data_IF_735931852076
#
_entry.id   IF_735931852076
#
_cell.length_a   1.000
_cell.length_b   1.000
_cell.length_c   1.000
_cell.angle_alpha   90.00
_cell.angle_beta   90.00
_cell.angle_gamma   90.00
#
_symmetry.space_group_name_H-M   'P 1'
#
loop_
_entity.id
_entity.type
_entity.pdbx_description
1 polymer ?
#
# COMPACT_ATOMS: atom_id res chain seq x y z
N UNK A 1 -38.96 11.07 -19.76
CA UNK A 1 -37.89 10.56 -19.91
C UNK A 1 -36.73 10.67 -20.15
N UNK A 2 -35.42 10.91 -19.94
CA UNK A 2 -34.41 11.61 -19.70
C UNK A 2 -33.54 12.09 -18.81
N UNK A 3 -34.13 11.88 -17.40
CA UNK A 3 -32.57 12.75 -16.34
C UNK A 3 -31.90 11.58 -15.52
N UNK A 4 -32.35 10.53 -15.54
CA UNK A 4 -31.73 8.91 -14.83
C UNK A 4 -30.50 8.88 -16.10
N UNK A 5 -30.28 8.64 -17.10
CA UNK A 5 -29.55 8.10 -18.28
C UNK A 5 -28.39 8.81 -17.77
N UNK A 6 -28.32 10.81 -17.85
CA UNK A 6 -27.08 10.94 -17.82
C UNK A 6 -26.27 10.98 -16.72
N UNK A 7 -26.74 10.64 -15.48
CA UNK A 7 -26.06 10.49 -14.03
C UNK A 7 -25.75 9.32 -14.24
N UNK A 8 -25.90 8.25 -15.01
CA UNK A 8 -25.06 6.54 -15.28
C UNK A 8 -24.39 6.71 -16.87
N UNK A 9 -24.20 8.10 -17.27
CA UNK A 9 -23.28 7.96 -18.18
C UNK A 9 -21.95 8.75 -17.73
N UNK A 10 -22.39 9.83 -16.85
CA UNK A 10 -21.15 10.26 -16.01
C UNK A 10 -20.99 9.79 -14.86
N UNK A 11 -20.98 9.00 -14.58
CA UNK A 11 -20.06 7.71 -13.61
C UNK A 11 -19.39 6.92 -14.10
N UNK A 12 -19.36 6.39 -15.64
CA UNK A 12 -18.10 5.76 -15.96
C UNK A 12 -16.97 6.53 -16.56
N UNK A 13 -17.08 7.82 -16.35
CA UNK A 13 -16.21 9.04 -16.30
C UNK A 13 -15.33 9.07 -15.51
N UNK A 14 -15.82 8.68 -14.71
CA UNK A 14 -14.94 9.00 -13.41
C UNK A 14 -14.26 7.53 -12.60
N UNK A 15 -14.04 6.57 -13.97
CA UNK A 15 -13.54 5.43 -13.45
C UNK A 15 -12.63 4.60 -13.49
N UNK A 16 -11.89 5.65 -15.03
CA UNK A 16 -10.62 5.54 -15.88
C UNK A 16 -9.66 6.66 -14.89
N UNK A 17 -9.66 7.55 -13.93
CA UNK A 17 -8.56 8.00 -13.32
C UNK A 17 -8.03 6.92 -12.30
N UNK A 18 -8.66 5.79 -11.77
CA UNK A 18 -8.30 4.59 -10.92
C UNK A 18 -7.48 3.55 -11.26
N UNK A 19 -7.75 3.10 -12.72
CA UNK A 19 -7.10 2.43 -13.38
C UNK A 19 -5.26 2.88 -13.39
N UNK A 20 -5.17 4.18 -13.73
CA UNK A 20 -3.94 4.86 -13.44
C UNK A 20 -3.34 4.71 -12.33
N UNK A 21 -3.48 4.25 -11.44
CA UNK A 21 -2.74 4.41 -10.21
C UNK A 21 -1.96 3.11 -10.00
N UNK A 22 -1.93 1.99 -10.42
CA UNK A 22 -1.30 0.66 -10.76
C UNK A 22 -1.90 -0.46 -11.78
N UNK A 23 -2.55 0.62 -13.08
CA UNK A 23 -3.58 -0.53 -13.60
C UNK A 23 -2.94 -0.01 -15.14
N UNK A 24 -1.30 -0.14 -15.08
CA UNK A 24 -1.15 -1.06 -16.40
C UNK A 24 0.60 -1.90 -15.94
N UNK A 25 0.49 -2.72 -16.22
CA UNK A 25 1.55 -4.12 -15.78
C UNK A 25 2.93 -4.01 -16.49
N UNK A 26 3.74 -2.82 -17.10
CA UNK A 26 3.72 -2.87 -17.87
C UNK A 26 4.85 -1.77 -18.12
N UNK A 27 6.17 -1.11 -17.98
CA UNK A 27 6.99 -0.07 -18.13
C UNK A 27 7.42 -0.10 -19.73
N UNK A 28 6.79 0.87 -20.17
CA UNK A 28 6.81 1.31 -21.43
C UNK A 28 8.30 2.47 -21.91
N UNK A 29 8.70 2.75 -22.23
CA UNK A 29 9.60 3.41 -22.88
C UNK A 29 8.89 4.73 -22.54
N UNK A 30 7.95 5.29 -22.81
CA UNK A 30 7.27 6.72 -22.31
C UNK A 30 5.92 6.45 -21.29
N UNK A 31 5.85 7.53 -20.32
CA UNK A 31 5.08 7.10 -19.36
C UNK A 31 4.12 8.07 -18.92
N UNK A 32 2.73 8.39 -18.67
CA UNK A 32 2.34 9.51 -18.57
C UNK A 32 2.89 9.85 -17.31
N UNK A 33 2.14 11.06 -17.14
CA UNK A 33 2.70 12.35 -15.99
C UNK A 33 2.24 12.22 -15.21
N UNK A 34 0.64 11.38 -15.31
CA UNK A 34 -0.23 11.39 -13.92
C UNK A 34 0.01 10.15 -13.19
N UNK A 35 1.05 9.09 -13.63
CA UNK A 35 1.71 8.03 -13.57
C UNK A 35 2.66 8.85 -12.01
N UNK A 36 3.00 9.82 -12.22
CA UNK A 36 4.57 10.49 -11.69
C UNK A 36 3.66 11.03 -10.23
N UNK A 37 3.53 10.00 -8.97
CA UNK A 37 2.78 10.90 -8.05
C UNK A 37 3.84 11.41 -6.88
N UNK A 38 3.51 12.26 -6.00
CA UNK A 38 4.56 12.97 -5.36
C UNK A 38 4.97 11.97 -4.27
N UNK A 39 6.70 11.53 -4.15
CA UNK A 39 7.24 10.52 -2.99
C UNK A 39 8.18 11.01 -2.45
N UNK A 40 8.46 9.93 -1.01
CA UNK A 40 9.42 10.63 -0.51
C UNK A 40 10.19 8.80 -0.45
N UNK A 41 11.80 8.95 -0.70
CA UNK A 41 12.17 7.20 -0.47
C UNK A 41 13.46 7.19 0.48
N UNK A 42 13.72 6.17 0.53
CA UNK A 42 14.83 5.66 1.58
C UNK A 42 15.52 4.08 0.51
N UNK A 43 17.10 4.48 -0.49
CA UNK A 43 17.64 3.81 -1.00
C UNK A 43 18.30 2.43 -0.08
N UNK A 44 18.70 1.28 -1.25
CA UNK A 44 19.53 0.74 -0.45
C UNK A 44 20.45 0.55 0.45
N UNK A 45 20.81 1.31 -0.41
CA UNK A 45 22.35 2.56 -0.06
C UNK A 45 22.40 3.50 1.37
N UNK A 46 21.35 3.61 1.70
CA UNK A 46 21.02 4.54 2.90
C UNK A 46 20.72 6.20 2.61
N UNK A 47 20.89 6.05 0.91
CA UNK A 47 20.38 7.87 1.37
C UNK A 47 18.62 7.82 0.88
N UNK A 48 18.53 9.13 1.58
CA UNK A 48 16.92 9.42 1.26
C UNK A 48 16.79 10.40 0.25
N UNK A 49 15.33 10.46 -0.14
CA UNK A 49 15.14 11.51 -0.94
C UNK A 49 13.70 12.06 -1.38
N UNK A 50 13.40 13.31 -2.13
CA UNK A 50 11.91 13.13 -2.54
C UNK A 50 11.67 13.17 -4.40
N UNK A 51 11.07 12.93 -5.09
CA UNK A 51 10.52 13.26 -5.92
C UNK A 51 9.18 13.17 -6.57
N UNK A 52 9.31 12.31 -8.14
CA UNK A 52 7.71 11.70 -8.48
C UNK A 52 7.53 10.92 -8.96
N UNK A 53 6.76 9.79 -8.63
CA UNK A 53 7.37 8.38 -9.08
C UNK A 53 6.61 7.38 -8.84
N UNK A 54 6.66 6.12 -9.34
CA UNK A 54 5.44 5.10 -9.06
C UNK A 54 6.43 3.53 -9.08
N UNK A 55 5.95 2.80 -8.49
CA UNK A 55 7.01 1.17 -8.28
C UNK A 55 6.77 0.82 -9.73
N UNK A 56 7.96 0.23 -10.01
CA UNK A 56 8.62 -0.69 -10.58
C UNK A 56 7.59 -1.73 -11.10
N UNK A 57 6.71 -1.90 -12.66
CA UNK A 57 5.92 -3.26 -12.07
C UNK A 57 6.89 -4.44 -12.83
N UNK A 58 8.38 -3.91 -13.83
CA UNK A 58 9.11 -5.29 -14.21
C UNK A 58 10.31 -5.00 -13.05
N UNK A 59 10.99 -4.32 -12.13
CA UNK A 59 11.43 -5.02 -11.45
C UNK A 59 10.79 -4.55 -9.53
N UNK A 60 10.33 -5.57 -9.37
CA UNK A 60 9.60 -5.67 -7.98
C UNK A 60 10.64 -4.97 -6.57
N UNK A 61 11.89 -4.65 -7.13
CA UNK A 61 12.70 -4.36 -5.73
C UNK A 61 12.96 -2.88 -6.08
N UNK A 62 12.30 -2.05 -7.25
CA UNK A 62 12.49 -0.79 -7.63
C UNK A 62 11.28 0.47 -7.91
N UNK A 63 11.76 1.20 -7.57
CA UNK A 63 10.74 2.52 -8.27
C UNK A 63 11.35 3.03 -9.28
N UNK A 64 10.42 3.37 -10.10
CA UNK A 64 10.66 4.73 -11.28
C UNK A 64 10.36 6.16 -10.65
N UNK A 65 11.54 6.72 -10.99
CA UNK A 65 11.31 8.14 -10.44
C UNK A 65 11.76 9.35 -11.37
N UNK A 66 11.00 10.58 -11.43
CA UNK A 66 11.50 11.99 -12.20
C UNK A 66 11.98 12.62 -10.19
N UNK A 67 12.71 13.54 -10.76
CA UNK A 67 13.34 14.68 -9.79
C UNK A 67 11.90 16.00 -9.81
N UNK A 68 11.61 16.13 -10.86
CA UNK A 68 11.01 17.15 -10.61
C UNK A 68 9.14 16.05 -11.58
N UNK A 69 8.21 17.14 -11.19
CA UNK A 69 6.86 16.88 -11.76
C UNK A 69 6.89 17.03 -13.56
N UNK A 70 6.55 15.51 -13.74
CA UNK A 70 7.07 15.52 -15.08
C UNK A 70 5.24 16.56 -15.91
N UNK A 71 5.41 16.93 -16.53
CA UNK A 71 4.39 17.92 -17.58
C UNK A 71 3.84 18.16 -18.69
N UNK A 72 4.67 16.91 -19.66
CA UNK A 72 4.10 15.99 -20.65
C UNK A 72 3.39 14.81 -20.74
N UNK A 73 2.64 14.91 -21.77
CA UNK A 73 1.70 13.68 -22.07
C UNK A 73 2.30 12.39 -21.82
N UNK A 74 3.98 12.51 -22.52
CA UNK A 74 4.93 11.02 -22.63
C UNK A 74 6.17 11.69 -22.28
N UNK A 75 6.42 11.24 -21.13
CA UNK A 75 7.74 11.05 -20.39
C UNK A 75 8.34 9.85 -20.41
N UNK A 76 10.00 10.40 -20.46
CA UNK A 76 11.09 9.52 -21.28
C UNK A 76 12.10 9.67 -20.10
N UNK A 77 12.43 11.41 -19.64
CA UNK A 77 13.54 11.27 -18.62
C UNK A 77 13.16 10.83 -17.04
N UNK A 78 12.75 9.30 -17.11
CA UNK A 78 13.05 8.85 -15.84
C UNK A 78 14.00 7.85 -15.01
N UNK A 79 14.22 7.78 -14.30
CA UNK A 79 15.32 6.59 -13.50
C UNK A 79 14.76 5.49 -12.42
N UNK A 80 15.21 4.48 -12.60
CA UNK A 80 14.97 3.37 -11.80
C UNK A 80 15.79 3.53 -10.74
N UNK A 81 15.00 3.01 -9.54
CA UNK A 81 15.95 3.46 -8.15
C UNK A 81 15.08 2.13 -7.38
N UNK A 82 16.56 1.21 -6.70
CA UNK A 82 16.40 0.23 -5.63
C UNK A 82 16.14 0.86 -4.15
N UNK A 83 14.93 0.31 -3.55
CA UNK A 83 14.78 1.17 -2.64
C UNK A 83 14.28 0.40 -1.28
N UNK A 84 14.77 0.35 0.01
CA UNK A 84 14.36 -0.10 0.89
C UNK A 84 12.96 -0.07 1.25
N UNK A 85 12.35 1.38 1.48
CA UNK A 85 10.89 1.53 0.83
C UNK A 85 10.60 3.02 -0.11
N UNK A 86 9.37 3.22 0.19
CA UNK A 86 8.56 4.47 -0.25
C UNK A 86 7.71 4.85 -0.22
N UNK A 87 6.95 6.14 0.08
CA UNK A 87 6.01 6.60 0.79
C UNK A 87 5.63 7.40 -0.21
N UNK A 88 4.35 7.37 -1.18
CA UNK A 88 3.29 7.76 -1.84
C UNK A 88 2.87 8.83 -1.38
N UNK A 89 2.27 9.82 -1.42
CA UNK A 89 1.62 10.75 -1.22
C UNK A 89 0.28 11.39 -1.95
N UNK A 90 -0.90 10.18 -1.41
CA UNK A 90 -2.18 10.23 -2.39
C UNK A 90 -2.89 11.70 -2.34
N UNK A 91 -3.09 12.69 -3.49
CA UNK A 91 -3.49 13.89 -2.78
C UNK A 91 -4.82 13.86 -2.65
N UNK A 92 -6.00 12.30 -3.26
CA UNK A 92 -6.85 11.94 -2.98
C UNK A 92 -8.08 12.73 -2.34
N UNK A 93 -7.72 12.58 -0.87
CA UNK A 93 -8.64 12.94 0.10
C UNK A 93 -8.72 14.65 -0.08
N UNK A 94 -7.28 15.40 0.31
CA UNK A 94 -6.82 16.97 0.00
C UNK A 94 -7.76 17.07 -1.59
N UNK A 95 -7.60 16.57 -2.12
CA UNK A 95 -8.45 16.78 -4.09
C UNK A 95 -10.03 17.09 -4.02
N UNK A 96 -10.20 15.92 -3.15
CA UNK A 96 -11.93 15.38 -2.67
C UNK A 96 -12.34 16.42 -2.21
N UNK A 97 -11.60 16.51 -0.69
CA UNK A 97 -12.26 17.75 -0.06
C UNK A 97 -11.85 19.43 -0.44
N UNK A 98 -11.08 19.59 -0.86
CA UNK A 98 -10.75 20.83 -1.83
C UNK A 98 -12.06 21.39 -2.99
N UNK A 99 -12.43 20.22 -3.69
CA UNK A 99 -13.43 20.12 -4.52
C UNK A 99 -14.79 20.47 -4.03
N UNK A 100 -15.07 19.88 -2.62
CA UNK A 100 -16.39 19.96 -2.06
C UNK A 100 -16.03 21.41 -1.67
N UNK A 101 -15.14 21.95 -0.88
CA UNK A 101 -15.41 23.03 -0.41
C UNK A 101 -15.48 24.41 -1.63
N UNK A 102 -14.73 24.37 -2.58
CA UNK A 102 -15.17 24.92 -3.63
C UNK A 102 -16.92 24.35 -4.41
N UNK A 103 -16.98 23.60 -4.40
CA UNK A 103 -18.55 23.45 -4.76
C UNK A 103 -19.47 23.93 -3.36
N UNK A 104 -19.17 24.12 -2.12
CA UNK A 104 -19.89 24.72 -1.27
C UNK A 104 -19.45 26.44 -1.21
N UNK A 105 -19.05 27.19 -1.99
CA UNK A 105 -18.55 28.56 -1.28
C UNK A 105 -18.00 28.92 -0.10
N UNK A 106 -17.20 28.19 0.08
CA UNK A 106 -16.37 28.65 1.69
C UNK A 106 -15.82 29.46 1.56
N UNK A 107 -15.13 30.27 2.21
CA UNK A 107 -14.41 31.44 2.47
C UNK A 107 -12.65 30.97 1.76
N UNK A 108 -12.25 31.84 1.14
CA UNK A 108 -10.77 31.31 0.70
C UNK A 108 -9.73 31.16 1.47
N UNK A 109 -10.02 31.62 2.80
CA UNK A 109 -8.77 31.71 3.60
C UNK A 109 -8.75 30.16 4.25
N UNK A 110 -10.29 29.26 4.12
CA UNK A 110 -10.25 27.60 4.23
C UNK A 110 -9.73 26.80 2.95
N UNK A 111 -10.36 27.60 1.75
CA UNK A 111 -9.61 27.02 1.15
C UNK A 111 -7.84 27.09 0.45
N UNK A 112 -7.42 27.33 1.65
CA UNK A 112 -5.61 27.51 0.92
C UNK A 112 -4.99 26.40 1.06
N UNK A 113 -4.34 25.82 0.90
CA UNK A 113 -3.42 24.61 0.38
C UNK A 113 -2.99 24.67 2.03
N UNK A 114 -2.49 25.54 2.48
CA UNK A 114 -1.79 25.87 3.78
C UNK A 114 -2.54 25.26 4.90
N UNK A 115 -3.90 25.89 5.20
CA UNK A 115 -4.84 25.41 5.88
C UNK A 115 -5.33 24.07 5.90
N UNK A 116 -5.46 23.46 4.83
CA UNK A 116 -5.75 22.46 4.38
C UNK A 116 -4.93 21.07 4.65
N UNK A 117 -3.51 21.70 4.76
CA UNK A 117 -2.55 20.80 4.95
C UNK A 117 -2.34 20.87 6.66
N UNK A 118 -2.72 21.91 7.00
CA UNK A 118 -2.52 22.24 8.94
C UNK A 118 -3.41 21.57 9.19
N UNK A 119 -4.70 21.65 8.73
CA UNK A 119 -5.99 20.80 9.50
C UNK A 119 -6.21 19.48 9.16
N UNK A 120 -5.55 18.66 7.80
CA UNK A 120 -5.68 17.22 7.30
C UNK A 120 -3.94 17.09 7.96
N UNK A 121 -3.67 16.36 8.93
CA UNK A 121 -2.44 15.00 8.66
C UNK A 121 -2.78 14.29 8.38
N UNK A 122 -3.47 13.95 7.19
CA UNK A 122 -4.26 12.87 6.34
C UNK A 122 -3.64 13.34 5.24
N UNK A 123 -2.07 12.85 4.44
CA UNK A 123 -2.33 12.63 3.45
C UNK A 123 -2.05 11.28 3.50
N UNK A 124 -3.27 10.40 2.66
CA UNK A 124 -3.27 9.27 2.69
C UNK A 124 -1.98 8.65 2.10
N UNK A 125 -1.28 8.38 2.98
CA UNK A 125 0.43 7.75 2.24
C UNK A 125 0.22 6.00 2.08
N UNK A 126 0.71 5.59 0.84
CA UNK A 126 0.89 4.57 0.65
C UNK A 126 2.56 4.19 0.69
N UNK A 127 2.44 3.81 2.02
CA UNK A 127 3.62 3.01 2.29
C UNK A 127 3.94 1.72 1.43
N UNK A 128 5.21 1.89 0.82
CA UNK A 128 5.67 0.05 0.18
C UNK A 128 6.79 -0.02 0.81
N UNK A 129 7.75 -1.05 1.00
CA UNK A 129 8.14 -2.13 1.45
C UNK A 129 9.10 -3.31 0.65
N UNK A 130 10.32 -2.82 0.35
CA UNK A 130 10.89 -3.87 -0.12
C UNK A 130 11.45 -4.93 0.59
N UNK A 131 10.65 -6.12 0.39
CA UNK A 131 10.67 -7.05 1.65
C UNK A 131 11.93 -8.11 1.00
N UNK A 132 12.95 -8.86 1.23
CA UNK A 132 14.28 -9.58 0.58
C UNK A 132 14.04 -10.61 1.28
N UNK A 133 13.78 -10.91 2.91
CA UNK A 133 14.05 -12.01 3.70
C UNK A 133 12.84 -13.23 3.66
N UNK A 134 12.05 -13.28 2.51
CA UNK A 134 11.53 -14.95 1.87
C UNK A 134 12.22 -15.49 1.73
N UNK A 135 11.86 -17.28 1.88
CA UNK A 135 12.44 -18.25 1.45
C UNK A 135 11.74 -18.92 0.56
N UNK A 136 12.19 -18.30 -1.10
CA UNK A 136 11.47 -18.64 -2.21
C UNK A 136 11.34 -17.56 -2.80
N UNK A 137 11.32 -17.52 -4.08
CA UNK A 137 11.27 -16.34 -5.07
C UNK A 137 10.05 -15.24 -4.81
N UNK A 138 8.78 -16.47 -4.47
CA UNK A 138 7.13 -15.71 -4.68
C UNK A 138 7.41 -14.43 -3.62
N UNK A 139 8.11 -14.23 -2.75
CA UNK A 139 8.04 -13.78 -1.72
C UNK A 139 8.82 -11.94 -1.58
N UNK A 140 10.21 -11.97 -2.71
CA UNK A 140 10.64 -10.66 -3.14
C UNK A 140 10.15 -10.37 -3.43
N UNK A 141 9.67 -8.85 -3.07
CA UNK A 141 9.31 -7.27 -4.09
C UNK A 141 8.63 -6.17 -2.73
N UNK A 142 8.31 -5.01 -3.46
CA UNK A 142 7.98 -4.03 -2.76
C UNK A 142 6.35 -4.69 -2.57
N UNK A 143 6.04 -4.20 -1.20
CA UNK A 143 4.54 -4.76 -0.61
C UNK A 143 4.10 -3.62 0.26
N UNK A 144 2.81 -3.70 -0.45
CA UNK A 144 2.07 -2.18 0.64
C UNK A 144 2.16 -3.00 1.93
N UNK A 145 2.32 -1.62 3.34
CA UNK A 145 1.80 -1.68 4.38
C UNK A 145 0.42 -1.60 4.84
N UNK A 146 -0.16 -2.14 5.24
CA UNK A 146 -1.71 -2.45 5.49
C UNK A 146 -2.23 -1.97 6.49
N UNK A 147 -1.02 -2.52 8.00
CA UNK A 147 -1.54 -2.40 9.13
C UNK A 147 -0.05 -2.54 10.20
N UNK A 148 0.21 -1.73 10.87
CA UNK A 148 1.45 -1.84 11.84
C UNK A 148 0.82 -1.10 13.11
N UNK A 149 1.23 -2.15 14.38
CA UNK A 149 0.97 -1.79 15.81
C UNK A 149 2.61 -1.64 16.27
N UNK A 150 2.81 -1.69 17.49
CA UNK A 150 4.16 -1.53 18.07
C UNK A 150 5.26 -2.48 18.18
N UNK A 151 4.48 -3.91 17.50
CA UNK A 151 5.44 -5.25 17.42
C UNK A 151 5.32 -5.62 16.21
N UNK A 152 4.20 -5.42 15.75
CA UNK A 152 4.29 -6.44 14.19
C UNK A 152 4.19 -5.30 12.71
N UNK A 153 4.11 -5.98 11.59
CA UNK A 153 4.17 -5.31 10.87
C UNK A 153 2.92 -6.45 9.78
N UNK A 154 2.09 -5.41 8.92
CA UNK A 154 1.28 -6.87 8.14
C UNK A 154 1.51 -5.91 6.55
N UNK A 155 1.83 -6.50 5.39
CA UNK A 155 1.71 -6.37 4.25
C UNK A 155 1.03 -7.01 3.53
N UNK A 156 0.90 -6.54 2.11
CA UNK A 156 -0.31 -7.07 1.01
C UNK A 156 0.97 -6.98 -0.22
N UNK A 157 0.98 -7.85 -1.56
CA UNK A 157 0.95 -7.58 -2.92
C UNK A 157 0.21 -6.32 -3.16
N UNK A 158 1.20 -5.40 -4.15
CA UNK A 158 0.41 -4.01 -4.57
C UNK A 158 -0.64 -5.14 -6.11
N UNK A 159 -1.58 -4.62 -5.41
CA UNK A 159 -2.85 -5.52 -6.21
C UNK A 159 -2.55 -4.62 -7.94
N UNK A 160 -2.66 -5.50 -9.02
CA UNK A 160 -2.65 -4.87 -10.30
C UNK A 160 -4.20 -4.50 -10.41
N UNK A 161 -4.96 -5.02 -10.18
CA UNK A 161 -6.35 -4.01 -10.15
C UNK A 161 -7.20 -4.18 -8.99
N UNK A 162 -7.99 -3.58 -8.15
CA UNK A 162 -8.87 -2.81 -6.98
C UNK A 162 -9.98 -4.08 -6.83
N UNK A 163 -10.24 -5.04 -7.71
CA UNK A 163 -10.71 -5.72 -7.21
C UNK A 163 -11.00 -7.37 -6.68
N UNK A 164 -9.35 -7.44 -7.08
CA UNK A 164 -8.55 -8.64 -6.18
C UNK A 164 -7.50 -8.84 -4.66
N UNK A 165 -8.79 -9.11 -3.80
CA UNK A 165 -8.00 -8.93 -2.93
C UNK A 165 -6.86 -10.12 -2.25
N UNK A 166 -5.48 -9.63 -2.45
CA UNK A 166 -4.26 -10.09 -2.38
C UNK A 166 -4.54 -11.59 -1.19
N UNK A 167 -4.71 -12.84 -1.81
CA UNK A 167 -4.76 -13.74 -0.92
C UNK A 167 -3.44 -14.23 -0.07
N UNK A 168 -2.20 -13.50 0.06
CA UNK A 168 -1.49 -13.29 0.64
C UNK A 168 -0.93 -12.25 1.84
N UNK A 169 -0.97 -12.31 2.84
CA UNK A 169 -0.90 -11.45 3.81
C UNK A 169 1.04 -11.61 4.47
N UNK A 170 1.43 -10.89 3.95
CA UNK A 170 3.11 -10.69 4.53
C UNK A 170 3.74 -10.55 5.91
N UNK A 171 3.96 -11.33 7.25
CA UNK A 171 3.52 -11.03 8.17
C UNK A 171 5.39 -10.46 8.58
N UNK A 172 5.74 -9.46 9.43
CA UNK A 172 6.91 -9.56 10.09
C UNK A 172 6.88 -9.33 11.73
N UNK A 173 7.49 -9.38 12.63
CA UNK A 173 7.88 -8.92 14.01
C UNK A 173 8.91 -7.26 13.74
N UNK A 174 9.03 -6.35 14.99
CA UNK A 174 9.63 -5.52 15.07
C UNK A 174 10.63 -5.17 15.07
N UNK A 175 11.28 -6.16 15.87
CA UNK A 175 12.56 -6.25 16.64
C UNK A 175 13.37 -5.69 14.92
N UNK A 176 13.16 -5.72 13.98
CA UNK A 176 14.18 -4.97 13.28
C UNK A 176 13.89 -4.06 12.02
N UNK A 177 14.15 -2.89 11.65
CA UNK A 177 13.68 -2.18 10.25
C UNK A 177 12.91 -3.60 9.25
N UNK A 178 12.50 -3.30 8.46
CA UNK A 178 11.13 -3.84 7.44
C UNK A 178 12.31 -4.47 6.61
N UNK A 179 13.12 -4.14 6.31
CA UNK A 179 14.05 -4.57 5.03
C UNK A 179 14.95 -5.56 5.68
N UNK A 180 15.37 -5.67 7.42
CA UNK A 180 16.12 -6.07 7.80
C UNK A 180 15.41 -7.43 8.37
N UNK A 181 14.02 -7.32 8.63
CA UNK A 181 12.89 -8.23 9.34
C UNK A 181 13.24 -9.53 8.64
N UNK A 182 12.79 -10.90 9.01
CA UNK A 182 12.24 -12.01 8.21
C UNK A 182 10.88 -11.75 8.44
N UNK A 183 10.32 -11.97 6.92
CA UNK A 183 9.10 -11.96 6.33
C UNK A 183 8.28 -13.83 6.34
N UNK A 184 7.43 -13.71 6.81
CA UNK A 184 6.67 -14.76 6.72
C UNK A 184 4.87 -14.29 5.91
N UNK A 185 4.10 -15.54 5.62
CA UNK A 185 3.61 -15.05 4.83
C UNK A 185 2.43 -16.17 5.42
N UNK A 186 0.66 -15.31 5.73
CA UNK A 186 -0.68 -16.10 5.47
C UNK A 186 -1.27 -16.50 4.29
N UNK A 187 -1.60 -17.23 3.83
CA UNK A 187 -1.92 -17.89 2.71
C UNK A 187 -3.65 -17.86 3.12
N UNK A 188 -4.21 -17.03 2.19
CA UNK A 188 -6.25 -16.77 2.70
C UNK A 188 -6.45 -17.69 1.31
N UNK A 189 -5.92 -18.69 0.63
CA UNK A 189 -6.49 -18.86 -0.62
C UNK A 189 -7.80 -20.33 -0.09
N UNK A 190 -7.15 -20.69 0.75
CA UNK A 190 -8.54 -21.93 1.97
C UNK A 190 -8.07 -21.57 2.83
N UNK A 191 -9.05 -22.19 4.38
CA UNK A 191 -8.47 -22.51 5.22
C UNK A 191 -7.42 -23.38 6.13
N UNK A 192 -7.61 -24.47 4.98
CA UNK A 192 -6.66 -25.07 4.89
C UNK A 192 -4.87 -25.09 4.96
N UNK A 193 -5.00 -24.18 3.68
CA UNK A 193 -3.46 -23.48 3.51
C UNK A 193 -3.36 -21.95 3.99
N UNK A 194 -4.38 -21.85 5.33
CA UNK A 194 -4.43 -20.20 5.75
C UNK A 194 -3.72 -20.94 7.13
N UNK A 195 -4.23 -22.26 7.86
CA UNK A 195 -3.62 -22.85 9.13
C UNK A 195 -2.20 -23.80 8.60
N UNK A 196 -2.25 -23.87 7.64
CA UNK A 196 -0.69 -24.37 7.16
C UNK A 196 0.54 -23.13 7.52
N UNK A 197 0.38 -22.22 6.76
CA UNK A 197 0.76 -21.07 6.90
C UNK A 197 1.33 -20.68 8.11
N UNK A 198 0.19 -20.38 8.97
CA UNK A 198 0.08 -19.77 10.70
C UNK A 198 0.39 -20.75 11.02
N UNK A 199 0.18 -21.85 11.19
CA UNK A 199 1.39 -22.64 12.38
C UNK A 199 3.16 -22.67 11.68
N UNK A 200 3.39 -22.21 10.92
CA UNK A 200 4.53 -21.78 10.84
C UNK A 200 5.26 -20.50 11.09
N UNK A 201 4.07 -19.72 11.13
CA UNK A 201 4.41 -18.12 11.72
C UNK A 201 4.38 -18.01 12.91
N UNK A 202 3.00 -18.65 13.74
CA UNK A 202 3.25 -18.64 15.07
C UNK A 202 3.32 -20.05 15.93
N UNK A 203 3.85 -20.42 15.37
CA UNK A 203 4.81 -21.78 16.09
C UNK A 203 5.06 -21.54 17.43
N UNK A 204 5.77 -21.13 18.19
CA UNK A 204 5.48 -20.05 19.29
C UNK A 204 4.56 -20.06 20.34
N UNK A 205 3.44 -19.46 19.49
CA UNK A 205 2.54 -18.81 20.49
C UNK A 205 1.36 -19.92 20.12
N UNK A 206 0.94 -20.67 20.97
CA UNK A 206 0.26 -22.21 21.08
C UNK A 206 -1.44 -21.53 21.37
N UNK A 207 -1.42 -20.33 22.41
CA UNK A 207 -2.71 -19.55 22.33
C UNK A 207 -3.14 -19.48 21.08
N UNK A 208 -2.80 -18.27 20.26
CA UNK A 208 -2.82 -17.76 18.98
C UNK A 208 -3.28 -19.07 18.04
N UNK A 209 -2.62 -19.86 17.92
CA UNK A 209 -2.85 -21.21 17.26
C UNK A 209 -3.92 -21.47 17.71
N UNK A 210 -4.45 -21.51 18.75
CA UNK A 210 -5.88 -22.24 19.12
C UNK A 210 -6.95 -21.78 18.64
N UNK A 211 -6.59 -20.99 19.11
CA UNK A 211 -7.53 -19.98 17.88
C UNK A 211 -7.89 -19.64 16.54
N UNK A 212 -6.29 -19.76 15.89
CA UNK A 212 -6.14 -20.31 14.12
C UNK A 212 -7.40 -21.43 14.00
N UNK A 213 -6.94 -22.28 14.59
CA UNK A 213 -7.69 -23.56 14.35
C UNK A 213 -8.99 -23.90 14.79
N UNK A 214 -9.59 -23.15 15.69
CA UNK A 214 -11.12 -22.28 15.35
C UNK A 214 -11.74 -22.18 14.14
N UNK A 215 -10.84 -21.04 13.63
CA UNK A 215 -11.18 -20.38 12.59
C UNK A 215 -11.49 -18.75 12.60
N UNK A 216 -11.15 -18.08 13.74
CA UNK A 216 -11.15 -17.10 14.29
C UNK A 216 -10.64 -15.53 13.48
N UNK A 217 -9.76 -16.47 12.53
CA UNK A 217 -9.24 -15.59 11.49
C UNK A 217 -9.27 -15.39 10.07
N UNK A 218 -9.73 -16.32 9.96
CA UNK A 218 -9.77 -17.07 8.31
C UNK A 218 -10.49 -15.86 7.36
N UNK A 219 -11.47 -14.77 7.85
CA UNK A 219 -11.34 -14.18 6.99
C UNK A 219 -9.86 -13.00 6.48
N UNK A 220 -10.33 -12.70 5.37
CA UNK A 220 -9.08 -12.03 4.56
C UNK A 220 -9.48 -10.38 4.35
N UNK A 221 -10.17 -9.85 5.77
CA UNK A 221 -10.61 -8.54 5.53
C UNK A 221 -9.83 -7.81 6.70
N UNK A 222 -9.66 -6.43 6.39
CA UNK A 222 -8.65 -5.39 7.32
C UNK A 222 -8.72 -5.78 8.73
N UNK A 223 -10.39 -5.70 9.30
CA UNK A 223 -10.58 -6.17 10.92
C UNK A 223 -10.06 -7.34 11.23
N UNK A 224 -10.47 -8.35 10.54
CA UNK A 224 -9.52 -9.58 11.27
C UNK A 224 -7.84 -9.57 10.49
N UNK A 225 -7.17 -9.24 9.67
CA UNK A 225 -5.85 -9.06 9.86
C UNK A 225 -5.66 -8.02 10.82
N UNK A 226 -6.22 -7.14 11.44
CA UNK A 226 -5.89 -6.61 12.84
C UNK A 226 -5.93 -7.20 13.63
N UNK A 227 -7.00 -7.50 13.88
CA UNK A 227 -7.19 -8.50 15.06
C UNK A 227 -6.39 -9.71 15.22
N UNK A 228 -5.75 -10.39 14.28
CA UNK A 228 -4.69 -11.45 14.29
C UNK A 228 -3.71 -10.82 15.03
N UNK A 229 -2.78 -9.57 14.49
CA UNK A 229 -1.59 -8.78 14.60
C UNK A 229 -1.64 -8.40 16.13
N UNK A 230 -3.19 -7.87 16.54
CA UNK A 230 -2.80 -7.06 18.12
C UNK A 230 -3.31 -8.19 18.93
N UNK A 231 -3.83 -9.71 18.58
CA UNK A 231 -3.94 -10.62 19.64
C UNK A 231 -2.59 -11.70 19.52
N UNK A 232 -1.66 -11.56 18.34
CA UNK A 232 -0.17 -12.03 18.54
C UNK A 232 0.36 -11.05 19.93
N UNK A 233 0.57 -9.42 19.61
CA UNK A 233 1.07 -8.71 20.37
C UNK A 233 0.24 -9.10 21.53
N UNK A 234 -0.71 -9.12 22.16
CA UNK A 234 -1.26 -9.31 23.32
C UNK A 234 -0.46 -10.48 24.16
N UNK A 235 -0.65 -11.77 23.23
CA UNK A 235 -0.78 -13.35 23.73
C UNK A 235 0.60 -14.08 23.40
N UNK A 236 1.69 -13.47 22.82
CA UNK A 236 3.03 -14.02 22.15
C UNK A 236 3.88 -13.09 22.74
N UNK A 237 3.83 -11.72 22.83
CA UNK A 237 5.14 -11.46 22.97
C UNK A 237 4.80 -11.12 24.58
N UNK A 238 3.97 -9.96 24.89
CA UNK A 238 3.47 -9.84 26.40
C UNK A 238 3.87 -10.88 27.25
N UNK A 239 4.20 -11.83 27.37
CA UNK A 239 4.53 -13.18 28.19
C UNK A 239 5.58 -13.66 27.60
N UNK A 240 6.74 -13.10 27.18
CA UNK A 240 8.33 -13.48 27.12
C UNK A 240 8.86 -12.39 27.67
#
# INVERSE_FOLDING_TARGET
MNKLYVVLFLSFFTIGNLNAQFGYSVLNKEQSSEAFIPLKFHTVNDSTGTGYGFPNPTDLKSIVISKEKPTGENIKDWTVLKVKYAEFYNERLLNKLQKILEKRNISDSLKSDAYLKSKLPLVDTLKIHYLRKMKGNLGNGLKLLVYENSQVRLFQGIPSNHYVTPKLIFFQTKEYPAYDSDTYFLNYHNHKAFKRSAKRVFKECPELLGRIQKGDYFSNDSNTQKLLADDYKSTCISKK
#
